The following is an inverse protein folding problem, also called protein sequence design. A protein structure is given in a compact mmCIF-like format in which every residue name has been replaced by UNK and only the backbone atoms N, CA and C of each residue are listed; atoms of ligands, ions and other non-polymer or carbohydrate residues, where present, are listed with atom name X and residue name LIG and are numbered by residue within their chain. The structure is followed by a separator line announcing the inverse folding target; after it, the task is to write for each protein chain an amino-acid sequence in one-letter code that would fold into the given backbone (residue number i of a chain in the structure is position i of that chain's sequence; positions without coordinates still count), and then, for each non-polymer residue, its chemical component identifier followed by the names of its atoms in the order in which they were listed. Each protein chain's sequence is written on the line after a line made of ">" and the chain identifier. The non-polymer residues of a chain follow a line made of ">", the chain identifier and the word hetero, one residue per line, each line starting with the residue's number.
data_IF_320213773882
#
_entry.id   IF_320213773882
#
_cell.length_a   1.000
_cell.length_b   1.000
_cell.length_c   1.000
_cell.angle_alpha   90.00
_cell.angle_beta   90.00
_cell.angle_gamma   90.00
#
_symmetry.space_group_name_H-M   'P 1'
#
loop_
_entity.id
_entity.type
_entity.pdbx_description
1 polymer ?
#
# COMPACT_ATOMS: atom_id res chain seq x y z
N UNK A 1 19.43 -16.74 -33.35
CA UNK A 1 20.23 -16.04 -32.32
C UNK A 1 19.20 -16.26 -30.84
N UNK A 2 19.35 -17.54 -30.31
CA UNK A 2 18.99 -17.78 -29.06
C UNK A 2 19.50 -16.66 -28.11
N UNK A 3 18.76 -15.25 -27.73
CA UNK A 3 19.02 -14.56 -26.60
C UNK A 3 18.76 -14.73 -25.26
N UNK A 4 19.73 -15.53 -24.79
CA UNK A 4 20.72 -15.76 -23.68
C UNK A 4 20.66 -14.51 -22.45
N UNK A 5 18.91 -14.42 -22.07
CA UNK A 5 19.60 -13.80 -20.99
C UNK A 5 19.75 -13.98 -19.92
N UNK A 6 21.29 -13.10 -18.95
CA UNK A 6 21.16 -14.11 -17.49
C UNK A 6 19.67 -14.19 -17.44
N UNK A 7 19.82 -15.42 -16.78
CA UNK A 7 18.51 -16.27 -16.08
C UNK A 7 17.89 -15.37 -14.50
N UNK A 8 17.31 -14.42 -14.83
CA UNK A 8 16.49 -13.88 -13.84
C UNK A 8 15.86 -14.72 -12.57
N UNK A 9 16.84 -15.52 -12.21
CA UNK A 9 16.23 -16.05 -11.34
C UNK A 9 15.82 -15.25 -9.70
N UNK A 10 14.97 -16.03 -9.13
CA UNK A 10 14.68 -15.34 -7.92
C UNK A 10 15.14 -14.92 -7.03
N UNK A 11 16.74 -15.53 -7.11
CA UNK A 11 17.98 -15.24 -6.29
C UNK A 11 18.55 -14.25 -6.88
N UNK A 12 18.52 -14.03 -8.43
CA UNK A 12 19.31 -12.96 -8.94
C UNK A 12 18.42 -11.85 -8.31
N UNK A 13 16.96 -11.92 -8.88
CA UNK A 13 16.37 -10.67 -8.16
C UNK A 13 16.75 -10.23 -7.37
N UNK A 14 16.43 -10.97 -6.20
CA UNK A 14 16.68 -11.00 -3.99
C UNK A 14 17.73 -10.15 -4.48
N UNK A 15 18.62 -10.67 -4.82
CA UNK A 15 20.09 -10.05 -4.35
C UNK A 15 20.38 -8.69 -5.19
N UNK A 16 19.61 -8.38 -6.66
CA UNK A 16 20.23 -6.87 -7.29
C UNK A 16 19.08 -6.28 -6.63
N UNK A 17 17.93 -6.72 -6.27
CA UNK A 17 16.81 -5.91 -5.46
C UNK A 17 17.31 -5.82 -3.67
N UNK A 18 18.08 -6.28 -3.50
CA UNK A 18 18.68 -6.17 -2.10
C UNK A 18 17.44 -6.43 -1.51
N UNK A 19 16.36 -7.89 -1.76
CA UNK A 19 15.49 -7.81 -1.02
C UNK A 19 15.47 -8.67 0.64
N UNK A 20 14.85 -7.73 1.60
CA UNK A 20 14.76 -8.70 2.89
C UNK A 20 13.85 -9.89 2.31
N UNK A 21 14.43 -10.90 3.77
CA UNK A 21 14.05 -12.38 3.58
C UNK A 21 13.22 -12.50 3.75
N UNK A 22 11.80 -11.68 4.13
CA UNK A 22 10.62 -12.33 3.52
C UNK A 22 9.84 -12.23 2.23
N UNK A 23 10.80 -10.89 1.74
CA UNK A 23 10.56 -10.57 0.45
C UNK A 23 10.68 -11.63 -0.78
N UNK A 24 12.37 -12.08 -0.51
CA UNK A 24 12.63 -13.13 -0.99
C UNK A 24 12.08 -14.24 -0.89
N UNK A 25 11.44 -14.58 0.18
CA UNK A 25 10.96 -15.62 0.64
C UNK A 25 9.45 -15.52 -0.63
N UNK A 26 9.05 -14.62 0.07
CA UNK A 26 7.78 -14.24 -1.11
C UNK A 26 7.85 -14.76 -2.45
N UNK A 27 8.88 -13.96 -3.24
CA UNK A 27 9.26 -14.54 -4.78
C UNK A 27 9.32 -15.82 -4.62
N UNK A 28 9.98 -16.82 -3.98
CA UNK A 28 10.47 -18.00 -4.02
C UNK A 28 9.08 -18.89 -3.74
N UNK A 29 8.27 -18.49 -2.89
CA UNK A 29 7.20 -19.16 -2.83
C UNK A 29 6.23 -18.97 -4.88
N UNK A 30 6.02 -17.62 -5.27
CA UNK A 30 5.54 -17.91 -5.98
C UNK A 30 6.11 -18.32 -7.08
N UNK A 31 7.31 -18.51 -7.10
CA UNK A 31 8.24 -19.38 -8.08
C UNK A 31 7.63 -20.79 -7.95
N UNK A 32 7.60 -21.24 -7.05
CA UNK A 32 7.30 -22.73 -6.59
C UNK A 32 5.71 -23.22 -7.61
N UNK A 33 5.04 -22.21 -7.07
CA UNK A 33 3.82 -22.10 -7.23
C UNK A 33 3.28 -22.02 -8.96
N UNK A 34 3.93 -21.10 -9.50
CA UNK A 34 3.99 -20.82 -10.91
C UNK A 34 4.46 -21.66 -11.67
N UNK A 35 5.47 -22.85 -10.93
CA UNK A 35 6.26 -23.84 -12.04
C UNK A 35 5.04 -24.96 -11.70
N UNK A 36 4.59 -25.09 -10.39
CA UNK A 36 3.09 -26.16 -10.03
C UNK A 36 2.29 -26.17 -10.96
N UNK A 37 1.72 -24.35 -11.36
CA UNK A 37 0.61 -24.56 -12.11
C UNK A 37 0.72 -23.54 -13.32
N UNK A 38 0.21 -24.16 -14.30
CA UNK A 38 0.86 -23.55 -16.05
C UNK A 38 -0.76 -21.95 -15.75
N UNK A 39 0.28 -20.89 -15.47
CA UNK A 39 -0.44 -19.64 -15.75
C UNK A 39 -1.40 -19.31 -17.70
N UNK A 40 -2.74 -19.43 -17.85
CA UNK A 40 -3.27 -19.71 -18.73
C UNK A 40 -4.90 -19.06 -18.07
N UNK A 41 -5.38 -18.25 -19.04
CA UNK A 41 -7.15 -18.06 -19.09
C UNK A 41 -8.00 -19.37 -19.16
N UNK A 42 -8.82 -19.07 -18.32
CA UNK A 42 -9.66 -20.93 -18.41
C UNK A 42 -8.83 -21.92 -17.56
N UNK A 43 -7.64 -22.02 -17.12
CA UNK A 43 -7.22 -22.66 -16.20
C UNK A 43 -8.27 -23.32 -15.32
N UNK A 44 -8.01 -25.25 -14.79
CA UNK A 44 -8.72 -25.37 -14.23
C UNK A 44 -8.26 -24.78 -12.58
N UNK A 45 -9.18 -24.06 -11.95
CA UNK A 45 -9.19 -23.63 -10.84
C UNK A 45 -9.23 -24.50 -9.84
N UNK A 46 -10.05 -25.73 -9.33
CA UNK A 46 -9.90 -27.11 -8.60
C UNK A 46 -8.31 -27.44 -8.65
N UNK A 47 -8.53 -27.86 -10.00
CA UNK A 47 -6.75 -28.35 -10.21
C UNK A 47 -5.73 -27.27 -9.59
N UNK A 48 -5.34 -26.16 -9.43
CA UNK A 48 -4.79 -25.41 -9.44
C UNK A 48 -4.85 -24.91 -8.01
N UNK A 49 -5.83 -25.14 -7.05
CA UNK A 49 -6.28 -24.67 -5.85
C UNK A 49 -5.49 -26.22 -5.01
N UNK A 50 -6.04 -27.52 -5.57
CA UNK A 50 -5.29 -28.55 -4.81
C UNK A 50 -3.66 -28.64 -5.17
N UNK A 51 -2.98 -28.40 -6.14
CA UNK A 51 -1.58 -28.05 -6.81
C UNK A 51 -1.16 -26.88 -5.40
N UNK A 52 -1.86 -25.92 -5.47
CA UNK A 52 -1.39 -25.28 -4.08
C UNK A 52 -1.65 -25.11 -2.71
N UNK A 53 -2.60 -26.09 -2.30
CA UNK A 53 -3.35 -26.36 -1.52
C UNK A 53 -2.02 -27.74 -0.95
N UNK A 54 -1.66 -28.44 -1.81
CA UNK A 54 -0.92 -29.38 -1.08
C UNK A 54 0.78 -28.72 -1.13
N UNK A 55 1.58 -27.48 -1.60
CA UNK A 55 2.29 -26.96 -1.16
C UNK A 55 2.35 -25.99 -0.02
N UNK A 56 1.24 -25.42 0.20
CA UNK A 56 0.49 -24.16 1.03
C UNK A 56 -0.66 -24.63 1.70
N UNK A 57 -0.91 -25.60 2.72
CA UNK A 57 -1.96 -26.37 3.36
C UNK A 57 -3.11 -24.83 3.96
N UNK A 58 -2.56 -24.03 4.53
CA UNK A 58 -3.11 -22.59 4.67
C UNK A 58 -4.07 -22.29 3.49
N UNK A 59 -3.79 -22.24 2.51
CA UNK A 59 -4.65 -21.52 1.23
C UNK A 59 -5.66 -22.97 0.81
N UNK A 60 -6.96 -22.59 1.31
CA UNK A 60 -7.72 -23.42 1.58
C UNK A 60 -8.92 -23.19 0.18
N UNK A 61 -8.66 -22.01 0.05
CA UNK A 61 -10.09 -21.37 -1.03
C UNK A 61 -9.62 -19.91 -1.74
N UNK A 62 -9.30 -20.02 -3.60
CA UNK A 62 -9.24 -18.75 -3.63
C UNK A 62 -9.67 -17.63 -3.93
N UNK A 63 -10.63 -17.44 -2.84
CA UNK A 63 -11.58 -16.79 -2.78
C UNK A 63 -12.06 -15.35 -3.83
N UNK A 64 -11.80 -16.09 -5.39
CA UNK A 64 -12.20 -15.31 -6.45
C UNK A 64 -12.31 -16.05 -7.66
N UNK A 65 -13.12 -15.85 -8.41
CA UNK A 65 -13.18 -16.60 -10.19
C UNK A 65 -11.88 -16.64 -10.74
N UNK A 66 -10.38 -16.45 -10.27
CA UNK A 66 -9.16 -16.72 -10.60
C UNK A 66 -8.31 -17.16 -9.85
N UNK A 67 -7.17 -17.44 -10.10
CA UNK A 67 -6.19 -17.62 -8.86
C UNK A 67 -5.75 -16.37 -8.17
N UNK A 68 -5.59 -16.50 -6.91
CA UNK A 68 -5.43 -15.62 -5.97
C UNK A 68 -4.22 -16.10 -4.84
N UNK A 69 -3.64 -15.21 -4.48
CA UNK A 69 -2.61 -15.99 -3.44
C UNK A 69 -2.06 -14.72 -2.65
N UNK A 70 -2.39 -15.09 -1.55
CA UNK A 70 -2.19 -13.82 -0.41
C UNK A 70 -0.69 -13.80 0.00
N UNK A 71 0.37 -12.90 -0.18
CA UNK A 71 1.16 -13.04 1.11
C UNK A 71 0.54 -11.80 1.61
N UNK A 72 0.50 -12.21 3.35
CA UNK A 72 0.50 -11.40 4.33
C UNK A 72 1.90 -11.21 5.22
N UNK A 73 1.86 -9.89 4.43
CA UNK A 73 3.44 -9.36 5.40
C UNK A 73 3.18 -8.12 5.98
N UNK A 74 3.84 -8.16 7.47
CA UNK A 74 3.82 -6.67 8.35
C UNK A 74 3.65 -5.11 7.54
N UNK A 75 3.45 -4.51 8.11
CA UNK A 75 3.60 -3.16 8.29
C UNK A 75 5.38 -2.69 7.78
N UNK A 76 6.10 -2.13 7.13
CA UNK A 76 7.75 -1.64 7.06
C UNK A 76 8.17 -2.67 6.35
N UNK A 77 7.94 -3.84 6.06
CA UNK A 77 8.80 -5.05 5.19
C UNK A 77 9.12 -4.50 4.11
N UNK A 78 8.04 -3.62 3.33
CA UNK A 78 8.55 -3.15 2.00
C UNK A 78 7.46 -3.85 1.05
N UNK A 79 6.45 -4.02 0.94
CA UNK A 79 5.33 -4.52 0.06
C UNK A 79 5.29 -3.64 -0.98
N UNK A 80 5.91 -2.61 -1.64
CA UNK A 80 5.74 -2.09 -2.56
C UNK A 80 6.86 -2.49 -3.65
N UNK A 81 8.42 -2.73 -2.63
CA UNK A 81 9.63 -3.47 -3.37
C UNK A 81 9.23 -4.77 -3.87
N UNK A 82 8.05 -5.56 -3.31
CA UNK A 82 8.27 -7.39 -3.50
C UNK A 82 6.94 -6.93 -4.70
N UNK A 83 6.23 -6.38 -4.86
CA UNK A 83 5.87 -5.76 -6.36
C UNK A 83 6.51 -5.88 -7.22
N UNK A 84 7.23 -5.01 -7.45
CA UNK A 84 8.58 -4.78 -8.25
C UNK A 84 9.06 -5.99 -8.60
N UNK A 85 9.38 -7.15 -7.56
CA UNK A 85 10.09 -8.16 -7.59
C UNK A 85 8.93 -9.37 -8.56
N UNK A 86 7.89 -9.51 -8.23
CA UNK A 86 6.78 -10.06 -8.75
C UNK A 86 6.84 -9.69 -10.18
N UNK A 87 6.33 -8.76 -10.41
CA UNK A 87 6.04 -7.89 -12.07
C UNK A 87 7.43 -8.48 -12.53
N UNK A 88 9.09 -7.88 -12.35
CA UNK A 88 10.17 -8.36 -13.18
C UNK A 88 10.44 -10.05 -13.07
N UNK A 89 10.04 -11.01 -11.94
CA UNK A 89 10.12 -12.52 -12.30
C UNK A 89 8.96 -13.08 -13.17
N UNK A 90 7.70 -12.22 -13.02
CA UNK A 90 6.74 -13.05 -14.03
C UNK A 90 7.13 -12.23 -15.52
N UNK A 91 7.53 -11.04 -15.76
CA UNK A 91 7.85 -10.74 -17.03
C UNK A 91 8.75 -11.85 -17.38
N UNK A 92 10.52 -12.00 -16.56
CA UNK A 92 11.19 -12.81 -17.19
C UNK A 92 11.03 -14.49 -17.53
N UNK A 93 10.32 -14.97 -16.47
CA UNK A 93 10.04 -16.22 -16.33
C UNK A 93 8.90 -16.61 -17.01
N UNK A 94 7.75 -15.93 -16.89
CA UNK A 94 5.98 -16.23 -17.47
C UNK A 94 6.10 -15.83 -18.69
N UNK A 95 6.70 -14.34 -19.59
CA UNK A 95 6.42 -13.63 -20.56
C UNK A 95 5.42 -12.87 -20.24
N UNK A 96 4.92 -12.29 -18.80
CA UNK A 96 3.45 -11.85 -18.79
C UNK A 96 3.89 -10.23 -18.59
N UNK A 97 3.36 -9.61 -19.74
CA UNK A 97 3.40 -8.49 -19.72
C UNK A 97 2.68 -7.03 -19.32
N UNK A 98 1.22 -7.48 -19.17
CA UNK A 98 0.51 -6.69 -18.23
C UNK A 98 -0.24 -6.64 -17.12
N UNK A 99 -0.18 -5.82 -16.43
CA UNK A 99 0.39 -5.94 -15.20
C UNK A 99 -1.13 -4.68 -14.40
N UNK A 100 -2.07 -5.13 -13.29
CA UNK A 100 -2.68 -3.92 -12.97
C UNK A 100 -3.04 -4.19 -11.18
N UNK A 101 -2.32 -3.12 -10.95
CA UNK A 101 -1.97 -2.60 -9.39
C UNK A 101 -2.79 -1.92 -9.05
N UNK A 102 -3.93 -2.23 -8.51
CA UNK A 102 -4.75 -1.46 -7.64
C UNK A 102 -4.73 -0.88 -5.99
N UNK A 103 -4.40 0.36 -5.94
CA UNK A 103 -4.36 1.39 -4.36
C UNK A 103 -5.61 1.48 -3.94
N UNK A 104 -5.69 1.68 -2.50
CA UNK A 104 -6.69 1.32 -1.73
C UNK A 104 -6.93 2.96 -1.39
N UNK A 105 -6.53 4.18 -1.80
CA UNK A 105 -6.80 5.41 -2.05
C UNK A 105 -6.07 6.08 -2.71
N UNK A 106 -6.38 7.56 -2.74
CA UNK A 106 -5.35 8.02 -3.55
C UNK A 106 -4.36 8.79 -3.38
N UNK A 107 -4.03 8.69 -1.90
CA UNK A 107 -2.28 9.27 -1.59
C UNK A 107 -1.97 7.34 -1.97
N UNK A 108 -2.05 6.45 -1.50
CA UNK A 108 -1.33 5.44 -2.35
C UNK A 108 -1.14 4.97 -3.50
N UNK A 109 -2.25 5.34 -4.36
CA UNK A 109 -1.88 5.72 -5.46
C UNK A 109 -0.98 6.86 -5.84
N UNK A 110 -1.03 7.69 -5.79
CA UNK A 110 0.24 8.87 -6.49
C UNK A 110 1.47 8.48 -5.82
N UNK A 111 1.64 7.73 -4.58
CA UNK A 111 2.49 7.16 -4.30
C UNK A 111 3.17 6.19 -4.90
N UNK A 112 2.38 4.95 -5.36
CA UNK A 112 3.00 4.05 -6.22
C UNK A 112 3.39 4.55 -7.70
N UNK A 113 2.37 5.10 -8.21
CA UNK A 113 2.40 6.44 -9.28
C UNK A 113 4.01 6.63 -9.96
N UNK A 114 4.11 7.20 -8.43
CA UNK A 114 5.66 7.58 -8.43
C UNK A 114 6.89 6.61 -8.34
N UNK A 115 7.02 5.81 -7.71
CA UNK A 115 7.32 4.62 -6.99
C UNK A 115 8.18 3.71 -8.11
N UNK A 116 6.73 3.33 -9.42
CA UNK A 116 6.62 2.86 -10.60
C UNK A 116 7.62 3.72 -11.57
N UNK A 117 7.19 4.58 -11.65
CA UNK A 117 7.76 5.63 -13.11
C UNK A 117 8.29 6.59 -12.96
N UNK A 118 9.49 7.04 -11.38
CA UNK A 118 10.57 8.04 -11.68
C UNK A 118 11.50 7.04 -11.03
N UNK A 119 12.61 6.82 -12.53
CA UNK A 119 13.64 5.86 -12.37
C UNK A 119 14.77 6.81 -11.48
N UNK A 120 14.72 7.57 -11.71
CA UNK A 120 15.80 8.73 -10.68
C UNK A 120 15.51 8.42 -9.27
N UNK A 121 14.43 8.26 -8.58
CA UNK A 121 13.91 8.04 -7.16
C UNK A 121 14.87 7.30 -6.10
N UNK A 122 15.11 6.97 -5.16
CA UNK A 122 15.58 6.02 -4.48
C UNK A 122 14.65 5.07 -4.13
N UNK A 123 13.73 4.89 -4.25
CA UNK A 123 12.06 4.47 -4.22
C UNK A 123 12.20 3.85 -4.92
N UNK A 124 12.52 3.98 -6.32
CA UNK A 124 11.90 3.48 -7.72
C UNK A 124 12.03 1.95 -7.11
N UNK A 125 10.87 1.46 -7.62
CA UNK A 125 10.48 -0.26 -7.50
C UNK A 125 11.83 -0.98 -8.14
N UNK A 126 11.80 -1.00 -9.34
CA UNK A 126 12.70 -1.62 -10.57
C UNK A 126 14.28 -1.00 -10.16
N UNK A 127 14.82 -0.33 -8.92
CA UNK A 127 16.09 0.23 -9.14
C UNK A 127 16.77 -0.95 -8.70
N UNK A 128 18.26 -0.86 -9.84
CA UNK A 128 18.99 -1.86 -10.27
C UNK A 128 18.70 -2.84 -10.79
N UNK A 129 17.93 -3.02 -11.34
CA UNK A 129 16.88 -4.60 -12.50
C UNK A 129 17.22 -4.05 -14.06
N UNK A 130 17.99 -4.64 -14.81
CA UNK A 130 18.32 -4.70 -16.25
C UNK A 130 17.27 -5.36 -17.02
N UNK A 131 16.55 -6.09 -16.70
CA UNK A 131 15.86 -6.79 -17.29
C UNK A 131 14.59 -6.31 -18.40
N UNK A 132 14.07 -4.71 -18.24
CA UNK A 132 13.28 -4.42 -19.19
C UNK A 132 14.21 -3.65 -20.01
N UNK A 133 14.13 -4.03 -21.37
CA UNK A 133 14.86 -3.25 -22.62
C UNK A 133 14.01 -2.01 -23.07
N UNK A 134 12.69 -1.72 -22.79
CA UNK A 134 12.54 -0.07 -22.07
C UNK A 134 11.79 -0.22 -20.70
N UNK A 135 11.77 0.82 -20.16
CA UNK A 135 11.33 1.39 -18.99
C UNK A 135 9.87 0.73 -19.33
N UNK A 136 9.36 0.25 -17.94
CA UNK A 136 7.67 -0.39 -18.03
C UNK A 136 6.82 1.09 -17.79
N UNK A 137 6.11 0.83 -19.22
CA UNK A 137 5.12 1.96 -19.45
C UNK A 137 3.92 1.94 -18.23
N UNK A 138 3.77 3.20 -17.03
CA UNK A 138 2.90 3.38 -16.00
C UNK A 138 1.17 4.17 -16.70
N UNK A 139 0.50 3.27 -16.42
CA UNK A 139 -0.73 3.87 -17.06
C UNK A 139 -1.89 4.33 -16.27
N UNK A 140 -2.39 5.15 -16.69
CA UNK A 140 -3.91 5.72 -15.27
C UNK A 140 -5.13 5.97 -16.28
N UNK A 141 -6.14 6.09 -15.61
CA UNK A 141 -7.33 6.26 -15.99
C UNK A 141 -7.37 7.64 -16.87
N UNK A 142 -6.39 8.32 -16.38
CA UNK A 142 -6.30 9.74 -16.60
C UNK A 142 -5.75 10.48 -18.37
N UNK A 143 -4.54 9.28 -18.12
CA UNK A 143 -4.70 9.27 -19.52
C UNK A 143 -4.19 7.91 -20.39
N UNK A 144 -4.89 6.54 -19.63
CA UNK A 144 -4.94 5.89 -21.27
C UNK A 144 -5.41 5.75 -22.01
N UNK A 145 -6.32 7.28 -22.75
CA UNK A 145 -6.68 7.23 -24.23
C UNK A 145 -5.53 7.62 -24.91
N UNK A 146 -4.80 8.43 -24.03
CA UNK A 146 -2.91 9.11 -24.90
C UNK A 146 -2.21 7.80 -25.33
N UNK A 147 -2.09 7.01 -24.13
CA UNK A 147 -1.01 6.19 -23.93
C UNK A 147 -1.77 4.51 -24.53
N UNK A 148 -2.62 4.70 -25.16
CA UNK A 148 -3.09 3.59 -25.39
C UNK A 148 -2.89 3.67 -27.33
N UNK A 149 -2.66 4.24 -27.88
CA UNK A 149 -1.99 5.00 -29.30
C UNK A 149 -0.11 4.19 -29.15
N UNK A 150 0.19 4.33 -27.86
CA UNK A 150 1.59 3.84 -27.86
C UNK A 150 2.22 2.36 -27.30
N UNK A 151 1.13 1.63 -26.86
CA UNK A 151 1.47 0.14 -26.29
C UNK A 151 2.12 -0.39 -26.97
N UNK A 152 2.56 -0.38 -28.22
CA UNK A 152 3.80 -0.85 -29.34
C UNK A 152 5.60 -0.39 -28.57
N UNK A 153 5.45 0.70 -28.17
CA UNK A 153 6.74 1.62 -27.42
C UNK A 153 7.45 0.36 -26.19
N UNK A 154 7.04 0.13 -25.36
CA UNK A 154 7.26 -0.28 -23.95
C UNK A 154 6.86 -2.20 -24.39
N UNK A 155 7.48 -2.98 -23.47
CA UNK A 155 7.43 -4.42 -23.57
C UNK A 155 6.31 -5.03 -22.31
N UNK A 156 6.48 -3.78 -21.22
CA UNK A 156 5.55 -3.94 -19.82
C UNK A 156 4.72 -3.04 -19.82
N UNK A 157 3.13 -2.92 -19.54
CA UNK A 157 2.17 -2.27 -19.27
C UNK A 157 1.65 -2.41 -17.82
N UNK A 158 2.28 -1.34 -17.23
CA UNK A 158 1.22 -1.32 -15.54
C UNK A 158 0.27 -0.28 -15.76
N UNK A 159 -0.62 -0.69 -15.09
CA UNK A 159 -2.29 0.08 -15.41
C UNK A 159 -2.18 0.21 -13.47
N UNK A 160 -1.82 1.47 -13.52
CA UNK A 160 -2.48 1.69 -11.29
C UNK A 160 -3.92 2.63 -11.65
N UNK A 161 -4.35 1.72 -10.93
CA UNK A 161 -5.64 2.57 -10.06
C UNK A 161 -6.09 2.60 -9.16
N UNK A 162 -6.78 3.65 -8.59
CA UNK A 162 -7.43 3.67 -6.82
C UNK A 162 -8.65 3.19 -7.60
N UNK A 163 -8.96 2.33 -6.11
CA UNK A 163 -10.57 1.85 -6.02
C UNK A 163 -11.46 2.39 -4.90
N UNK A 164 -11.07 3.37 -4.40
CA UNK A 164 -11.84 4.50 -4.03
C UNK A 164 -12.93 5.15 -5.04
N UNK A 165 -12.48 5.51 -6.05
CA UNK A 165 -13.15 5.53 -7.14
C UNK A 165 -14.78 4.86 -7.18
N UNK A 166 -14.30 3.41 -7.09
CA UNK A 166 -15.20 2.24 -7.13
C UNK A 166 -16.82 2.79 -5.96
N UNK A 167 -15.78 2.86 -4.73
CA UNK A 167 -16.42 3.36 -3.75
C UNK A 167 -17.37 3.95 -3.07
N UNK A 168 -17.13 5.60 -3.86
CA UNK A 168 -17.74 6.48 -2.99
C UNK A 168 -19.04 6.89 -3.77
N UNK A 169 -19.86 6.24 -4.71
CA UNK A 169 -20.72 6.02 -5.53
C UNK A 169 -21.72 5.14 -5.37
N UNK A 170 -22.09 4.56 -4.77
CA UNK A 170 -22.72 3.33 -4.50
C UNK A 170 -23.06 2.37 -6.27
N UNK A 171 -21.81 2.68 -6.77
CA UNK A 171 -22.09 2.20 -8.34
C UNK A 171 -22.07 1.01 -8.22
N UNK A 172 -22.95 0.79 -9.29
CA UNK A 172 -23.51 -0.54 -9.77
C UNK A 172 -22.31 -0.74 -10.88
N UNK A 173 -22.22 -2.10 -10.79
CA UNK A 173 -21.03 -2.39 -12.40
C UNK A 173 -21.25 -1.34 -13.42
N UNK A 174 -22.28 -0.94 -14.25
CA UNK A 174 -22.30 -0.73 -15.20
C UNK A 174 -21.67 1.07 -14.85
N UNK A 175 -21.98 1.55 -13.82
CA UNK A 175 -20.84 2.80 -13.22
C UNK A 175 -19.64 2.92 -13.10
N UNK A 176 -19.02 1.64 -13.05
CA UNK A 176 -17.61 1.66 -13.09
C UNK A 176 -17.11 1.24 -14.32
N UNK A 177 -17.95 0.95 -14.89
CA UNK A 177 -17.26 0.79 -16.36
C UNK A 177 -17.64 2.36 -17.23
N UNK A 178 -18.53 2.92 -16.58
CA UNK A 178 -18.94 4.68 -16.93
C UNK A 178 -17.43 5.47 -16.45
N UNK A 179 -16.92 5.18 -15.26
CA UNK A 179 -16.14 5.77 -14.94
C UNK A 179 -14.84 5.63 -15.48
N UNK A 180 -14.29 4.18 -15.72
CA UNK A 180 -13.30 4.06 -15.82
C UNK A 180 -13.11 4.22 -17.70
N UNK A 181 -14.49 4.24 -18.42
CA UNK A 181 -15.17 3.85 -19.78
C UNK A 181 -14.58 2.63 -20.29
N UNK A 182 -15.99 1.81 -20.78
CA UNK A 182 -16.30 0.71 -21.22
C UNK A 182 -15.25 0.36 -21.89
N UNK A 183 -14.62 1.29 -22.82
CA UNK A 183 -13.24 0.46 -23.78
C UNK A 183 -12.13 0.25 -22.83
N UNK A 184 -12.04 0.61 -21.75
CA UNK A 184 -10.97 0.47 -20.98
C UNK A 184 -10.69 -0.71 -20.46
N UNK A 185 -12.16 -0.82 -19.10
CA UNK A 185 -12.17 -1.83 -18.60
C UNK A 185 -12.37 -3.25 -19.75
N UNK A 186 -12.82 -2.93 -20.86
CA UNK A 186 -12.87 -3.82 -21.98
C UNK A 186 -11.52 -4.59 -22.07
N UNK A 187 -10.79 -3.53 -22.82
CA UNK A 187 -9.63 -3.72 -22.85
C UNK A 187 -8.44 -4.72 -22.00
N UNK A 188 -8.95 -4.04 -20.65
CA UNK A 188 -8.16 -4.79 -19.66
C UNK A 188 -8.44 -6.30 -19.72
N UNK A 189 -10.11 -6.44 -19.53
CA UNK A 189 -10.28 -7.72 -19.99
C UNK A 189 -9.77 -8.96 -21.08
N UNK A 190 -9.55 -8.53 -21.87
CA UNK A 190 -8.97 -8.85 -23.14
C UNK A 190 -7.78 -9.20 -23.21
N UNK A 191 -7.11 -8.77 -22.22
CA UNK A 191 -5.73 -9.08 -22.34
C UNK A 191 -5.81 -10.60 -22.17
N UNK A 192 -4.59 -11.15 -23.10
CA UNK A 192 -4.48 -12.72 -22.34
C UNK A 192 -3.65 -13.08 -21.52
N UNK A 193 -2.93 -12.24 -20.84
CA UNK A 193 -1.93 -12.38 -19.69
C UNK A 193 -2.00 -11.07 -18.43
N UNK A 194 -2.99 -10.58 -18.29
CA UNK A 194 -3.22 -9.73 -17.06
C UNK A 194 -3.11 -10.12 -15.77
N UNK A 195 -2.26 -9.86 -15.27
CA UNK A 195 -2.01 -10.02 -13.40
C UNK A 195 -1.90 -8.94 -12.45
N UNK A 196 -3.53 -8.90 -11.56
CA UNK A 196 -3.61 -8.40 -10.68
C UNK A 196 -2.55 -8.25 -9.61
N UNK A 197 -2.13 -7.21 -9.08
CA UNK A 197 -1.61 -6.67 -8.06
C UNK A 197 -2.14 -5.82 -6.66
N UNK A 198 -2.31 -6.35 -6.10
CA UNK A 198 -3.64 -5.75 -4.88
C UNK A 198 -2.66 -5.20 -3.49
N UNK A 199 -2.67 -3.70 -3.33
CA UNK A 199 -1.79 -3.13 -2.50
C UNK A 199 -3.18 -3.00 -1.31
N UNK A 200 -2.71 -3.57 0.12
CA UNK A 200 -3.95 -3.62 1.75
C UNK A 200 -5.13 -3.87 0.61
N UNK A 201 -5.11 -5.92 0.48
CA UNK A 201 -6.14 -6.30 -0.21
C UNK A 201 -7.43 -6.60 0.58
N UNK A 202 -7.23 -6.02 1.93
CA UNK A 202 -8.70 -6.42 2.39
C UNK A 202 -9.67 -5.14 2.35
N UNK A 203 -8.97 -4.34 1.58
CA UNK A 203 -9.71 -3.36 1.05
C UNK A 203 -10.91 -3.84 -0.20
N UNK A 204 -10.65 -4.62 -0.18
CA UNK A 204 -11.50 -5.06 -1.82
C UNK A 204 -12.20 -6.18 -1.70
N UNK A 205 -12.61 -6.67 -0.62
CA UNK A 205 -13.00 -7.92 -0.19
C UNK A 205 -15.15 -7.70 0.01
N UNK A 206 -14.87 -6.56 -0.27
CA UNK A 206 -16.19 -6.38 -0.02
C UNK A 206 -16.87 -6.50 -1.79
N UNK A 207 -17.96 -7.06 -1.65
CA UNK A 207 -19.12 -7.74 -2.81
C UNK A 207 -19.11 -6.84 -4.38
N UNK A 208 -19.00 -5.77 -4.12
CA UNK A 208 -19.21 -4.87 -5.49
C UNK A 208 -17.08 -4.57 -5.90
N UNK A 209 -16.41 -4.66 -5.23
CA UNK A 209 -15.20 -4.23 -5.41
C UNK A 209 -14.61 -5.47 -5.91
N UNK A 210 -14.83 -6.44 -4.87
CA UNK A 210 -14.20 -8.49 -5.80
C UNK A 210 -15.07 -8.19 -6.92
N UNK A 211 -16.38 -8.38 -7.54
CA UNK A 211 -17.28 -8.77 -8.58
C UNK A 211 -16.17 -8.31 -9.41
N UNK A 212 -16.05 -6.67 -9.83
CA UNK A 212 -15.43 -5.63 -10.56
C UNK A 212 -14.03 -6.14 -10.61
N UNK A 213 -13.31 -6.90 -10.30
CA UNK A 213 -12.17 -7.40 -10.05
C UNK A 213 -12.07 -8.96 -10.79
N UNK A 214 -13.05 -9.78 -10.21
CA UNK A 214 -13.48 -10.93 -11.53
C UNK A 214 -13.94 -10.98 -12.68
N UNK A 215 -14.65 -9.65 -13.18
CA UNK A 215 -14.77 -9.73 -14.27
C UNK A 215 -13.44 -9.17 -15.26
N UNK A 216 -12.32 -8.78 -14.50
CA UNK A 216 -11.50 -8.60 -15.50
C UNK A 216 -10.56 -10.08 -15.83
N UNK A 217 -11.40 -10.64 -15.50
CA UNK A 217 -10.53 -12.34 -15.81
C UNK A 217 -8.86 -12.58 -16.03
N UNK A 218 -8.26 -12.11 -14.63
CA UNK A 218 -6.71 -11.81 -14.92
C UNK A 218 -6.44 -13.29 -14.80
N UNK A 219 -4.98 -13.62 -14.96
CA UNK A 219 -4.51 -14.87 -15.05
C UNK A 219 -4.08 -15.52 -14.09
N UNK A 220 -3.45 -14.55 -12.46
CA UNK A 220 -3.52 -14.38 -11.60
C UNK A 220 -3.39 -13.16 -11.18
N UNK A 221 -3.90 -13.51 -9.24
CA UNK A 221 -3.87 -12.20 -8.73
C UNK A 221 -2.75 -12.50 -7.07
N UNK A 222 -2.41 -11.48 -6.85
CA UNK A 222 -1.05 -11.33 -5.94
C UNK A 222 -1.81 -10.44 -5.09
N UNK A 223 -1.88 -11.04 -4.13
CA UNK A 223 -2.94 -9.94 -2.68
C UNK A 223 -2.06 -9.72 -1.71
N UNK A 224 -1.29 -8.47 -1.21
CA UNK A 224 -0.16 -8.05 -0.31
C UNK A 224 -1.30 -7.29 0.75
N UNK A 225 -1.15 -7.95 1.94
CA UNK A 225 -1.96 -7.03 3.12
C UNK A 225 -0.89 -7.19 3.95
N UNK A 226 -1.35 -6.94 5.40
CA UNK A 226 -0.62 -6.75 6.74
C UNK A 226 -1.78 -7.41 7.68
N UNK A 227 -2.86 -7.60 7.50
CA UNK A 227 -3.94 -7.69 8.02
C UNK A 227 -4.74 -8.58 7.10
N UNK A 228 -4.87 -9.93 6.68
CA UNK A 228 -5.64 -10.92 6.13
C UNK A 228 -6.50 -11.02 6.79
N UNK A 229 -7.49 -10.06 6.88
CA UNK A 229 -9.00 -10.40 7.63
C UNK A 229 -9.86 -9.64 7.05
N UNK A 230 -11.39 -10.02 6.84
CA UNK A 230 -12.27 -9.45 6.55
C UNK A 230 -13.35 -8.98 8.18
N UNK A 231 -13.77 -7.98 7.45
CA UNK A 231 -15.47 -7.70 8.57
C UNK A 231 -16.55 -8.15 7.55
N UNK A 232 -17.05 -9.22 8.14
CA UNK A 232 -18.38 -9.68 7.86
C UNK A 232 -19.25 -9.51 8.69
N UNK A 233 -19.86 -8.31 8.78
CA UNK A 233 -21.22 -8.05 10.29
C UNK A 233 -20.23 -7.83 11.83
N UNK A 234 -20.16 -8.28 12.19
CA UNK A 234 -19.46 -7.92 13.46
C UNK A 234 -18.04 -8.99 13.48
N UNK A 235 -17.68 -9.68 12.80
CA UNK A 235 -17.14 -10.77 13.10
C UNK A 235 -16.01 -10.81 12.25
N UNK A 236 -14.69 -10.80 12.39
CA UNK A 236 -13.37 -10.94 11.09
C UNK A 236 -12.94 -12.23 10.79
N UNK A 237 -12.88 -12.55 9.85
CA UNK A 237 -12.88 -13.56 8.96
C UNK A 237 -11.57 -13.53 8.48
N UNK A 238 -10.59 -14.63 8.72
CA UNK A 238 -9.44 -14.57 8.17
C UNK A 238 -9.68 -15.25 6.34
N UNK A 239 -8.82 -14.78 5.69
CA UNK A 239 -8.84 -15.32 4.11
C UNK A 239 -8.46 -16.52 3.97
N UNK A 240 -9.03 -16.92 3.38
CA UNK A 240 -8.53 -18.56 3.06
C UNK A 240 -7.06 -19.01 1.50
N UNK A 241 -7.36 -17.73 1.37
CA UNK A 241 -6.17 -17.82 0.15
C UNK A 241 -4.63 -17.32 0.42
N UNK A 242 -3.95 -17.46 1.96
CA UNK A 242 -2.71 -17.14 2.22
C UNK A 242 -1.88 -18.53 1.73
N UNK A 243 -0.76 -17.99 1.09
CA UNK A 243 0.36 -18.60 0.77
C UNK A 243 1.46 -18.46 2.02
N UNK A 244 1.85 -17.32 2.30
CA UNK A 244 2.80 -17.26 3.42
C UNK A 244 2.81 -15.66 4.14
N UNK A 245 2.82 -16.13 5.38
CA UNK A 245 2.35 -15.05 6.63
C UNK A 245 3.81 -14.69 7.64
N UNK A 246 3.68 -13.36 7.16
CA UNK A 246 5.12 -12.92 7.91
C UNK A 246 4.78 -11.48 9.10
N UNK A 247 4.46 -12.10 10.22
CA UNK A 247 3.64 -11.17 10.84
C UNK A 247 4.26 -10.40 11.45
N UNK A 248 3.53 -9.35 12.17
CA UNK A 248 4.02 -8.42 12.62
C UNK A 248 5.46 -8.61 14.03
N UNK A 249 5.26 -9.56 14.63
CA UNK A 249 6.39 -9.78 16.05
C UNK A 249 7.16 -10.20 15.70
N UNK A 250 7.00 -11.04 13.98
CA UNK A 250 8.57 -11.48 13.33
C UNK A 250 9.18 -10.50 12.75
N UNK A 251 8.34 -9.02 11.99
CA UNK A 251 9.31 -8.09 11.55
C UNK A 251 9.68 -7.00 12.39
N UNK A 252 9.32 -6.93 13.75
CA UNK A 252 9.97 -6.34 14.98
C UNK A 252 11.72 -7.28 15.58
N UNK A 253 11.28 -8.67 15.31
CA UNK A 253 12.32 -9.53 15.89
C UNK A 253 13.38 -9.66 15.07
N UNK A 254 13.36 -9.41 13.68
CA UNK A 254 14.27 -9.21 12.64
C UNK A 254 14.76 -7.75 12.14
N UNK A 255 14.08 -6.81 13.29
CA UNK A 255 14.40 -5.27 12.87
C UNK A 255 13.81 -4.33 11.93
N UNK A 256 13.11 -4.79 11.17
CA UNK A 256 12.28 -4.15 10.08
C UNK A 256 11.06 -3.41 10.33
N UNK A 257 10.42 -3.52 11.22
CA UNK A 257 9.50 -2.83 12.12
C UNK A 257 10.33 -2.27 13.77
N UNK A 258 9.75 -0.71 13.97
CA UNK A 258 10.11 -0.56 15.08
C UNK A 258 8.87 -1.39 15.80
N UNK A 259 9.21 -1.18 17.48
CA UNK A 259 8.40 -2.21 18.39
C UNK A 259 7.34 -0.44 18.49
N UNK A 260 6.50 -0.97 19.04
CA UNK A 260 5.44 0.31 18.73
C UNK A 260 5.77 0.14 20.86
N UNK A 261 5.77 1.62 21.13
CA UNK A 261 5.32 1.49 22.53
C UNK A 261 3.99 2.21 23.02
N UNK A 262 3.01 1.34 23.63
CA UNK A 262 1.91 2.24 24.29
C UNK A 262 2.61 3.19 26.02
N UNK A 263 1.99 4.45 25.45
CA UNK A 263 2.14 5.17 26.64
C UNK A 263 1.06 5.44 27.31
N UNK A 264 0.73 4.89 29.00
CA UNK A 264 -0.66 5.04 29.48
C UNK A 264 -0.18 6.07 31.01
N UNK A 265 -0.81 6.72 31.42
CA UNK A 265 -1.06 7.56 33.12
C UNK A 265 -1.75 6.41 33.74
N UNK A 266 -0.47 5.77 34.70
CA UNK A 266 -1.18 5.05 36.00
C UNK A 266 -1.47 5.73 36.81
N UNK A 267 -1.78 6.43 37.34
CA UNK A 267 -2.21 7.49 38.20
C UNK A 267 -3.01 8.60 37.90
N UNK A 268 -4.23 8.41 37.08
CA UNK A 268 -5.71 8.79 36.35
C UNK A 268 -6.61 7.71 36.52
N UNK A 269 -7.63 8.09 37.70
CA UNK A 269 -8.74 6.73 37.58
C UNK A 269 -10.02 8.00 36.27
N UNK A 270 -9.64 7.59 35.26
CA UNK A 270 -10.36 8.36 34.00
C UNK A 270 -11.95 7.85 34.01
N UNK A 271 -12.92 7.34 35.48
CA UNK A 271 -14.41 7.73 35.69
C UNK A 271 -14.50 9.30 35.61
N UNK A 272 -13.41 10.02 36.45
CA UNK A 272 -13.58 10.96 37.23
C UNK A 272 -13.72 12.10 36.03
N UNK A 273 -13.11 11.67 35.04
CA UNK A 273 -12.43 13.06 34.05
C UNK A 273 -13.46 12.47 32.52
N UNK A 274 -14.79 14.12 32.35
CA UNK A 274 -15.24 14.12 30.87
C UNK A 274 -14.47 13.88 29.81
N UNK A 275 -15.00 13.49 28.39
CA UNK A 275 -14.00 13.06 27.54
C UNK A 275 -12.92 14.27 26.91
N UNK A 276 -13.85 15.46 27.32
CA UNK A 276 -12.86 16.48 26.51
C UNK A 276 -11.50 16.67 27.42
N UNK A 277 -11.91 16.45 28.54
CA UNK A 277 -10.58 16.72 29.83
C UNK A 277 -9.60 15.65 29.37
N UNK A 278 -10.24 14.40 29.40
CA UNK A 278 -9.00 13.08 29.00
C UNK A 278 -8.55 13.67 27.40
N UNK A 279 -9.34 13.96 26.52
CA UNK A 279 -8.52 14.43 25.80
C UNK A 279 -7.55 15.48 25.22
N UNK A 280 -8.01 16.61 26.41
CA UNK A 280 -6.72 17.85 26.39
C UNK A 280 -5.43 16.85 27.05
N UNK A 281 -5.80 16.15 28.05
CA UNK A 281 -4.49 15.44 28.57
C UNK A 281 -4.00 14.70 27.76
N UNK A 282 -4.36 14.18 27.02
CA UNK A 282 -3.64 13.05 26.29
C UNK A 282 -3.01 13.77 24.76
N UNK A 283 -3.51 15.27 24.61
CA UNK A 283 -3.22 16.38 23.65
C UNK A 283 -1.54 16.49 24.27
N UNK A 284 -1.58 16.94 25.36
CA UNK A 284 -0.44 17.39 26.31
C UNK A 284 0.73 16.20 26.76
N UNK A 285 -0.06 15.23 26.69
CA UNK A 285 1.02 13.85 26.94
C UNK A 285 1.92 13.67 25.48
N UNK A 286 0.83 13.52 24.25
CA UNK A 286 1.36 13.51 23.19
C UNK A 286 2.42 14.58 23.00
N UNK A 287 1.74 15.59 22.85
CA UNK A 287 2.66 17.36 22.79
C UNK A 287 4.15 16.58 23.49
N UNK A 288 4.19 16.41 24.92
CA UNK A 288 5.35 16.52 25.73
C UNK A 288 6.09 15.36 25.09
N UNK A 289 5.85 14.34 24.57
CA UNK A 289 6.60 12.94 24.41
C UNK A 289 7.07 13.63 22.76
N UNK A 290 6.48 14.49 22.14
CA UNK A 290 7.05 14.77 20.79
C UNK A 290 8.21 15.55 20.66
N UNK A 291 8.26 16.50 21.90
CA UNK A 291 9.42 17.27 22.34
C UNK A 291 10.28 16.78 22.67
N UNK A 292 10.56 15.93 23.68
CA UNK A 292 11.45 15.31 24.04
C UNK A 292 12.09 14.43 22.99
N UNK A 293 11.13 13.61 22.04
CA UNK A 293 11.55 13.05 20.79
C UNK A 293 12.43 13.54 20.06
N UNK A 294 11.67 15.02 19.95
CA UNK A 294 12.43 16.06 18.93
C UNK A 294 14.62 16.53 19.59
N UNK A 295 13.89 16.41 20.55
CA UNK A 295 15.67 17.01 21.11
C UNK A 295 16.55 15.47 21.07
N UNK A 296 15.78 14.66 21.40
CA UNK A 296 16.35 13.17 21.28
C UNK A 296 17.51 12.65 19.98
N UNK A 297 16.61 13.11 18.67
CA UNK A 297 16.97 13.21 17.49
C UNK A 297 17.69 14.01 17.38
N UNK A 298 17.65 15.48 17.49
CA UNK A 298 18.75 16.68 17.35
C UNK A 298 19.93 16.69 18.11
N UNK A 299 19.94 15.88 19.83
CA UNK A 299 21.03 15.40 20.16
C UNK A 299 21.90 13.88 19.22
N UNK A 300 21.27 13.08 18.64
CA UNK A 300 21.98 12.02 18.13
C UNK A 300 22.33 12.45 16.75
N UNK A 301 21.48 13.16 16.08
CA UNK A 301 22.26 13.66 14.77
C UNK A 301 23.13 14.23 14.65
N UNK A 302 23.36 15.16 16.02
CA UNK A 302 25.03 15.97 16.38
C UNK A 302 25.82 14.77 16.54
N UNK A 303 25.71 14.08 17.37
CA UNK A 303 26.47 12.80 18.01
C UNK A 303 27.02 11.90 17.13
N UNK A 304 26.63 11.85 15.78
CA UNK A 304 26.45 10.98 15.05
C UNK A 304 27.26 11.48 13.51
N UNK A 305 27.13 12.65 13.22
CA UNK A 305 26.87 13.83 11.88
C UNK A 305 25.70 12.85 11.16
N UNK A 306 24.73 12.67 11.64
CA UNK A 306 23.80 12.33 10.45
C UNK A 306 23.00 13.45 10.21
N UNK A 307 22.37 13.25 9.28
CA UNK A 307 20.34 14.97 9.23
C UNK A 307 19.67 14.82 10.39
N UNK A 308 19.31 15.43 10.77
CA UNK A 308 18.27 15.88 11.32
C UNK A 308 16.97 14.80 11.12
N UNK A 309 16.42 13.97 11.55
CA UNK A 309 15.00 12.92 11.31
C UNK A 309 14.19 14.02 12.04
N UNK A 310 13.01 14.43 11.38
CA UNK A 310 12.25 15.62 11.92
C UNK A 310 11.04 14.64 12.11
N UNK A 311 10.57 14.43 13.82
CA UNK A 311 9.25 13.73 14.01
C UNK A 311 7.91 14.65 13.87
N UNK A 312 7.00 14.31 13.29
CA UNK A 312 5.69 14.72 13.79
C UNK A 312 4.82 14.01 14.52
N UNK A 313 3.66 14.64 15.48
CA UNK A 313 2.54 14.17 15.57
C UNK A 313 1.03 13.36 15.40
N UNK A 314 0.54 12.22 14.96
CA UNK A 314 -0.65 11.86 14.23
C UNK A 314 -1.49 12.15 15.32
N UNK A 315 -2.45 12.60 15.18
CA UNK A 315 -3.24 12.54 16.02
C UNK A 315 -4.91 12.38 15.46
N UNK A 316 -5.39 10.91 15.61
CA UNK A 316 -6.19 10.05 15.55
C UNK A 316 -7.90 10.57 15.85
N UNK A 317 -8.76 10.62 15.25
CA UNK A 317 -9.73 11.43 15.97
C UNK A 317 -11.19 10.60 15.17
N UNK A 318 -11.91 10.93 15.94
CA UNK A 318 -13.19 9.43 16.14
C UNK A 318 -14.27 10.16 14.74
N UNK A 319 -14.36 11.29 14.41
CA UNK A 319 -15.08 11.62 13.74
C UNK A 319 -14.51 13.10 13.26
N UNK A 320 -15.45 13.95 12.71
CA UNK A 320 -14.49 15.10 11.73
C UNK A 320 -15.42 16.56 12.85
N UNK A 321 -16.48 16.48 13.82
CA UNK A 321 -16.43 17.16 14.63
C UNK A 321 -15.56 17.31 15.58
N UNK A 322 -15.23 15.87 15.93
CA UNK A 322 -13.62 16.17 17.05
C UNK A 322 -12.51 16.68 16.75
N UNK A 323 -12.46 16.06 15.29
CA UNK A 323 -11.05 16.97 14.97
C UNK A 323 -11.31 18.00 14.62
N UNK A 324 -11.97 18.75 14.42
CA UNK A 324 -12.25 20.28 14.47
C UNK A 324 -11.90 20.61 16.03
N UNK A 325 -12.35 19.87 16.67
CA UNK A 325 -12.13 20.62 17.95
C UNK A 325 -10.73 20.24 19.05
N UNK A 326 -10.64 19.05 18.06
CA UNK A 326 -8.63 18.99 18.37
C UNK A 326 -7.59 20.22 17.84
N UNK A 327 -8.69 20.32 16.20
CA UNK A 327 -7.80 21.36 15.82
C UNK A 327 -7.62 23.16 16.41
N UNK A 328 -9.31 23.31 16.73
CA UNK A 328 -9.50 24.74 17.31
C UNK A 328 -8.97 24.44 18.94
N UNK A 329 -8.48 23.83 19.54
CA UNK A 329 -7.84 23.53 20.84
C UNK A 329 -6.17 23.65 20.46
N UNK A 330 -5.51 22.93 19.23
CA UNK A 330 -4.31 23.07 19.33
C UNK A 330 -3.79 24.19 18.83
N UNK A 331 -4.40 24.63 18.37
CA UNK A 331 -4.20 26.18 17.41
C UNK A 331 -4.63 27.51 19.07
N UNK A 332 -5.47 26.95 19.79
CA UNK A 332 -5.34 28.13 21.08
C UNK A 332 -4.42 28.49 21.74
N UNK A 333 -4.44 29.60 22.83
CA UNK A 333 -2.91 29.79 23.81
C UNK A 333 -3.48 28.88 24.75
N UNK A 334 -4.78 28.16 24.98
CA UNK A 334 -4.09 26.65 26.30
C UNK A 334 -3.14 26.15 25.58
N UNK A 335 -2.50 25.13 24.37
CA UNK A 335 -2.64 24.88 24.15
C UNK A 335 -0.57 25.03 24.19
N UNK A 336 0.04 24.86 24.55
CA UNK A 336 1.46 25.32 24.51
C UNK A 336 2.12 26.94 24.42
N UNK A 337 0.99 28.00 24.67
CA UNK A 337 0.92 29.11 24.57
C UNK A 337 0.95 29.37 23.10
N UNK A 338 -0.18 28.65 22.22
CA UNK A 338 -0.33 29.14 20.71
C UNK A 338 1.12 28.44 19.94
N UNK A 339 2.13 27.88 20.53
CA UNK A 339 3.09 27.48 19.65
C UNK A 339 3.17 26.76 18.44
N UNK A 340 1.89 26.18 18.48
CA UNK A 340 1.35 24.81 17.29
C UNK A 340 0.78 25.49 16.56
N UNK A 341 0.05 26.30 16.50
CA UNK A 341 -0.87 27.40 15.65
C UNK A 341 -0.58 27.19 14.40
N UNK A 342 0.71 27.71 13.68
CA UNK A 342 1.23 27.25 11.92
C UNK A 342 1.42 26.39 12.35
N UNK A 343 1.80 25.01 12.99
CA UNK A 343 2.43 23.80 12.88
C UNK A 343 1.38 22.71 12.88
N UNK A 344 0.26 23.26 12.41
CA UNK A 344 -1.14 22.03 12.53
C UNK A 344 -1.82 21.90 11.17
N UNK A 345 -2.17 20.76 10.81
CA UNK A 345 -2.52 20.81 9.55
C UNK A 345 -4.01 19.87 10.19
N UNK A 346 -5.22 19.76 9.64
CA UNK A 346 -6.07 18.31 9.43
C UNK A 346 -6.38 18.20 7.68
N UNK A 347 -6.32 16.86 7.96
CA UNK A 347 -6.39 15.22 6.77
C UNK A 347 -7.59 14.72 6.84
N UNK A 348 -8.42 14.50 6.22
CA UNK A 348 -9.74 14.30 6.21
C UNK A 348 -9.79 13.64 4.92
N UNK A 349 -10.67 12.49 4.79
CA UNK A 349 -11.69 12.67 3.71
C UNK A 349 -12.98 13.42 2.92
N UNK A 350 -13.40 13.74 3.93
CA UNK A 350 -14.49 15.08 3.21
C UNK A 350 -14.22 16.56 3.15
N UNK A 351 -12.87 16.87 3.24
CA UNK A 351 -12.60 18.03 2.93
C UNK A 351 -12.32 18.02 1.16
N UNK A 352 -13.08 19.52 0.98
CA UNK A 352 -12.67 19.65 -0.50
C UNK A 352 -12.30 20.93 -0.92
N UNK A 353 -11.64 21.13 -2.29
CA UNK A 353 -11.12 22.60 -2.56
C UNK A 353 -9.13 22.43 -2.29
N UNK A 354 -9.09 23.71 -2.64
CA UNK A 354 -7.79 24.63 -2.43
C UNK A 354 -6.84 24.25 -1.26
N UNK A 355 -7.57 24.51 -0.26
CA UNK A 355 -6.63 24.37 1.78
C UNK A 355 -6.22 22.62 1.72
N UNK A 356 -7.65 21.74 0.77
CA UNK A 356 -7.52 20.20 1.13
C UNK A 356 -6.48 19.74 0.07
N UNK A 357 -5.88 20.12 -1.01
CA UNK A 357 -4.79 20.14 -1.73
C UNK A 357 -3.39 20.40 -0.85
N UNK A 358 -3.02 22.02 -0.17
CA UNK A 358 -2.39 22.33 0.06
C UNK A 358 -1.99 21.53 1.37
N UNK A 359 -2.58 21.27 1.89
CA UNK A 359 -2.63 20.69 3.38
C UNK A 359 -2.41 18.85 2.60
N UNK A 360 -2.76 18.45 1.91
CA UNK A 360 -2.49 17.04 1.18
C UNK A 360 -0.51 17.42 0.81
N UNK A 361 -0.41 18.49 -0.02
CA UNK A 361 1.36 18.40 -0.56
C UNK A 361 1.46 19.02 1.07
N UNK A 362 1.82 19.15 2.33
CA UNK A 362 2.08 19.46 3.31
C UNK A 362 2.42 18.03 4.01
N UNK A 363 1.37 17.45 3.93
CA UNK A 363 1.46 16.46 4.45
C UNK A 363 2.31 15.13 3.61
N UNK A 364 2.57 15.44 2.18
CA UNK A 364 3.21 14.03 1.30
C UNK A 364 4.35 14.52 1.78
N UNK A 365 5.08 15.74 2.07
CA UNK A 365 5.76 16.27 2.54
C UNK A 365 6.76 16.66 3.65
N UNK A 366 5.86 16.12 4.77
CA UNK A 366 5.62 16.59 6.05
C UNK A 366 7.32 16.06 6.85
N UNK A 367 7.94 14.94 6.27
CA UNK A 367 9.04 14.47 6.54
C UNK A 367 10.53 15.37 6.33
N UNK A 368 10.59 17.06 5.11
CA UNK A 368 11.24 17.56 4.76
C UNK A 368 11.58 18.74 6.56
N UNK A 369 12.37 18.72 6.44
CA UNK A 369 13.08 19.50 7.77
C UNK A 369 12.25 21.20 7.64
N UNK A 370 12.41 21.98 6.48
CA UNK A 370 11.79 22.73 6.14
C UNK A 370 10.54 23.23 6.17
N UNK A 371 9.23 21.55 5.79
CA UNK A 371 8.00 21.83 6.26
C UNK A 371 7.87 22.06 7.91
N UNK A 372 6.48 23.10 8.19
CA UNK A 372 6.16 24.15 9.28
C UNK A 372 5.59 22.55 10.07
N UNK A 373 4.57 21.81 9.41
CA UNK A 373 4.39 20.99 9.90
C UNK A 373 4.70 20.02 11.09
N UNK A 374 4.01 20.52 12.43
CA UNK A 374 4.72 19.23 13.22
C UNK A 374 3.33 18.23 13.96
N UNK A 375 2.16 18.95 14.13
CA UNK A 375 1.47 18.27 14.15
C UNK A 375 0.28 17.99 12.84
N UNK A 376 -0.13 16.66 12.55
CA UNK A 376 -1.41 16.22 11.65
C UNK A 376 -2.49 15.73 12.53
N UNK A 377 -3.73 16.09 12.08
CA UNK A 377 -5.17 15.92 12.59
C UNK A 377 -5.70 15.00 11.62
N UNK A 378 -6.06 13.87 12.21
CA UNK A 378 -6.81 12.50 10.59
C UNK A 378 -8.15 12.02 11.94
N UNK A 379 -9.22 11.68 10.66
CA UNK A 379 -10.47 11.15 11.28
C UNK A 379 -9.85 10.12 10.24
#
# INVERSE_FOLDING_TARGET
>A
MSNDFPLYTTDYISGVMSLRKPQSQSLKILEEITNAVQLRKGMNLKAALGAVHAMYPICSDFERDFMSLTFALATGVGKTRLMGAFIAYLYTQHHIRNFFVVAPNTTIFEKLKKDLSDNNSAKYVFKGLGCFSTLPQIITDDDYREKTLSLFESDVHIFVYNIDKFNKEGANMKKVNELIGDSFYQALSDLPDLVLIMDESHHYRAEKGAQALNELHPLLGLELTATPLVTKGNKQVPFKNVVYEYPLSKAIEDGYTRTPYAVTRSDIDFYNFGNEQLDKMMLLDGITCHESTKRKLEVYAANHGKPVVKPFMLVVCKDTDHATWVEQFVKSDEFRSGAYRNKTIIVHSKQKGAETEANTRLLLDVENPENPVEIVIHV
#
